data_IF_964174480243
#
_entry.id   IF_964174480243
#
_cell.length_a   1.000
_cell.length_b   1.000
_cell.length_c   1.000
_cell.angle_alpha   90.00
_cell.angle_beta   90.00
_cell.angle_gamma   90.00
#
_symmetry.space_group_name_H-M   'P 1'
#
loop_
_entity.id
_entity.type
_entity.pdbx_description
1 polymer ?
#
# COMPACT_ATOMS: atom_id res chain seq x y z
N UNK A 1 -7.73 -1.63 13.49
CA UNK A 1 -9.05 -1.38 14.11
C UNK A 1 -10.06 -2.80 12.88
N UNK A 2 -9.47 -2.51 11.77
CA UNK A 2 -9.50 -3.94 10.80
C UNK A 2 -9.91 -4.97 11.58
N UNK A 3 -8.75 -5.21 12.73
CA UNK A 3 -8.74 -6.56 13.27
C UNK A 3 -10.12 -6.71 14.44
N UNK A 4 -10.45 -6.01 15.40
CA UNK A 4 -11.19 -5.52 15.73
C UNK A 4 -12.82 -6.07 15.09
N UNK A 5 -12.67 -5.24 14.28
CA UNK A 5 -14.21 -5.09 13.46
C UNK A 5 -14.22 -6.88 12.89
N UNK A 6 -13.10 -7.33 12.69
CA UNK A 6 -13.37 -8.61 12.18
C UNK A 6 -13.80 -9.70 12.83
N UNK A 7 -13.06 -9.84 14.44
CA UNK A 7 -13.19 -9.96 15.15
C UNK A 7 -14.81 -10.30 15.74
N UNK A 8 -15.18 -9.17 15.95
CA UNK A 8 -16.32 -8.89 16.50
C UNK A 8 -17.19 -9.22 15.24
N UNK A 9 -17.11 -9.21 13.76
CA UNK A 9 -18.24 -9.39 12.87
C UNK A 9 -18.57 -11.71 12.91
N UNK A 10 -17.48 -11.98 12.99
CA UNK A 10 -17.01 -13.47 13.15
C UNK A 10 -17.72 -13.64 14.55
N UNK A 11 -17.69 -13.17 15.22
CA UNK A 11 -18.38 -13.48 16.82
C UNK A 11 -19.69 -13.44 16.80
N UNK A 12 -20.43 -11.95 16.30
CA UNK A 12 -21.89 -11.73 15.90
C UNK A 12 -22.45 -12.92 14.97
N UNK A 13 -21.91 -13.29 13.98
CA UNK A 13 -22.69 -13.86 12.66
C UNK A 13 -22.41 -15.59 13.28
N UNK A 14 -21.31 -15.65 14.43
CA UNK A 14 -21.27 -17.05 14.90
C UNK A 14 -23.15 -17.25 16.30
N UNK A 15 -22.64 -16.21 17.03
CA UNK A 15 -24.05 -15.75 17.63
C UNK A 15 -25.04 -16.03 16.85
N UNK A 16 -25.25 -15.29 16.22
CA UNK A 16 -26.64 -15.02 15.42
C UNK A 16 -26.89 -16.81 14.48
N UNK A 17 -25.87 -17.68 14.23
CA UNK A 17 -26.25 -18.67 13.52
C UNK A 17 -26.27 -19.78 14.65
N UNK A 18 -25.78 -19.51 15.75
CA UNK A 18 -26.26 -20.33 16.83
C UNK A 18 -27.54 -20.32 17.88
N UNK A 19 -28.44 -19.13 17.46
CA UNK A 19 -29.25 -18.83 17.81
C UNK A 19 -30.58 -19.60 17.70
N UNK A 20 -30.53 -20.40 16.53
CA UNK A 20 -31.52 -21.08 15.94
C UNK A 20 -32.41 -20.01 15.26
N UNK A 21 -32.71 -18.93 15.62
CA UNK A 21 -33.26 -18.24 14.83
C UNK A 21 -32.57 -16.46 14.41
N UNK A 22 -32.07 -16.07 14.08
CA UNK A 22 -31.16 -15.24 13.35
C UNK A 22 -31.67 -14.10 13.38
N UNK A 23 -33.24 -13.78 12.97
CA UNK A 23 -34.06 -12.47 13.26
C UNK A 23 -34.20 -12.16 14.52
N UNK A 24 -34.68 -12.99 15.02
CA UNK A 24 -35.07 -12.56 16.92
C UNK A 24 -33.67 -12.20 17.17
N UNK A 25 -32.36 -12.55 16.93
CA UNK A 25 -30.81 -12.64 17.59
C UNK A 25 -31.21 -10.61 17.15
N UNK A 26 -30.51 -11.03 16.19
CA UNK A 26 -30.07 -9.62 15.41
C UNK A 26 -31.58 -8.12 16.19
N UNK A 27 -32.41 -8.30 16.18
CA UNK A 27 -33.68 -7.42 16.85
C UNK A 27 -33.29 -7.42 18.41
N UNK A 28 -33.08 -8.22 18.72
CA UNK A 28 -32.49 -8.46 20.33
C UNK A 28 -31.23 -7.45 21.25
N UNK A 29 -30.33 -8.17 19.50
CA UNK A 29 -29.31 -7.20 19.86
C UNK A 29 -29.73 -5.51 19.27
N UNK A 30 -29.91 -5.27 18.55
CA UNK A 30 -30.44 -4.37 17.66
C UNK A 30 -30.99 -3.28 18.96
N UNK A 31 -32.04 -4.04 19.84
CA UNK A 31 -32.71 -3.07 20.98
C UNK A 31 -31.42 -2.92 22.50
N UNK A 32 -30.89 -4.26 22.38
CA UNK A 32 -29.47 -4.08 23.28
C UNK A 32 -28.89 -2.73 23.27
N UNK A 33 -28.10 -2.62 21.86
CA UNK A 33 -27.21 -1.98 21.75
C UNK A 33 -28.21 -0.20 21.23
N UNK A 34 -29.10 0.29 20.94
CA UNK A 34 -29.64 1.14 20.73
C UNK A 34 -29.82 1.72 19.35
N UNK A 35 -29.54 0.26 18.27
CA UNK A 35 -29.71 0.65 16.75
C UNK A 35 -30.76 -0.19 15.85
N UNK A 36 -30.88 0.62 14.92
CA UNK A 36 -31.73 -0.19 14.38
C UNK A 36 -31.33 -0.90 12.88
N UNK A 37 -30.92 -2.02 12.64
CA UNK A 37 -30.48 -2.91 11.47
C UNK A 37 -31.36 -4.09 10.88
N UNK A 38 -31.73 -4.07 9.33
CA UNK A 38 -32.56 -5.02 8.91
C UNK A 38 -31.82 -5.73 8.29
N UNK A 39 -32.30 -6.82 8.34
CA UNK A 39 -32.42 -8.43 8.90
C UNK A 39 -31.33 -9.25 7.55
N UNK A 40 -31.54 -8.38 6.29
CA UNK A 40 -31.34 -9.24 5.08
C UNK A 40 -29.94 -9.80 5.02
N UNK A 41 -28.70 -9.52 5.65
CA UNK A 41 -27.42 -9.47 5.32
C UNK A 41 -26.49 -10.02 6.26
N UNK A 42 -26.80 -10.63 7.13
CA UNK A 42 -26.09 -11.22 8.51
C UNK A 42 -24.97 -12.44 7.43
N UNK A 43 -25.60 -12.91 6.07
CA UNK A 43 -24.58 -13.91 6.48
C UNK A 43 -23.39 -13.46 4.77
N UNK A 44 -24.15 -12.12 4.26
CA UNK A 44 -23.31 -11.01 3.12
C UNK A 44 -21.93 -10.55 4.17
N UNK A 45 -22.53 -10.21 5.36
CA UNK A 45 -21.39 -9.07 6.23
C UNK A 45 -20.30 -9.11 5.97
N UNK A 46 -19.70 -10.40 6.03
CA UNK A 46 -18.05 -10.78 5.68
C UNK A 46 -17.48 -10.23 4.88
N UNK A 47 -18.39 -10.45 3.77
CA UNK A 47 -18.03 -10.32 2.06
C UNK A 47 -18.14 -8.64 2.08
N UNK A 48 -19.31 -7.63 2.67
CA UNK A 48 -19.54 -6.55 2.56
C UNK A 48 -18.03 -5.82 3.73
N UNK A 49 -17.79 -6.40 4.18
CA UNK A 49 -16.29 -5.90 5.25
C UNK A 49 -15.10 -5.84 4.54
N UNK A 50 -14.76 -7.41 3.99
CA UNK A 50 -13.59 -7.75 3.22
C UNK A 50 -14.04 -6.37 1.68
N UNK A 51 -15.14 -6.43 1.44
CA UNK A 51 -14.60 -5.33 0.46
C UNK A 51 -14.49 -3.98 0.47
N UNK A 52 -15.20 -3.08 1.62
CA UNK A 52 -14.72 -2.27 2.25
C UNK A 52 -13.09 -2.38 2.89
N UNK A 53 -12.43 -2.96 2.76
CA UNK A 53 -11.09 -3.66 3.40
C UNK A 53 -10.08 -3.03 2.12
N UNK A 54 -10.37 -4.16 1.04
CA UNK A 54 -9.70 -4.09 -0.24
C UNK A 54 -10.25 -2.37 -0.80
N UNK A 55 -10.53 -1.78 -0.93
CA UNK A 55 -10.94 -0.39 -0.97
C UNK A 55 -10.17 0.46 -0.53
N UNK A 56 -9.94 -0.15 1.33
CA UNK A 56 -9.10 0.78 2.10
C UNK A 56 -7.86 0.75 1.65
N UNK A 57 -7.45 -0.39 1.59
CA UNK A 57 -5.92 -0.99 1.14
C UNK A 57 -5.45 -0.35 0.10
N UNK A 58 -6.40 -0.20 -0.94
CA UNK A 58 -5.77 0.13 -2.59
C UNK A 58 -5.92 1.98 -2.36
N UNK A 59 -6.52 2.26 -1.68
CA UNK A 59 -6.94 4.31 -1.22
C UNK A 59 -5.30 4.12 -0.79
N UNK A 60 -4.83 3.69 0.41
CA UNK A 60 -3.52 3.80 0.76
C UNK A 60 -2.51 3.43 -0.01
N UNK A 61 -2.59 2.20 -0.96
CA UNK A 61 -1.71 2.20 -1.99
C UNK A 61 -1.63 3.23 -3.01
N UNK A 62 -2.65 4.06 -3.30
CA UNK A 62 -2.98 5.01 -4.59
C UNK A 62 -1.73 6.39 -3.45
N UNK A 63 -2.53 6.47 -2.50
CA UNK A 63 -1.72 7.30 -1.64
C UNK A 63 0.01 7.43 -1.51
N UNK A 64 0.74 6.06 -1.17
CA UNK A 64 2.00 5.67 -1.43
C UNK A 64 2.15 6.17 -2.40
N UNK A 65 1.60 5.80 -4.01
CA UNK A 65 2.40 5.82 -5.15
C UNK A 65 2.15 7.56 -5.68
N UNK A 66 1.14 7.76 -5.12
CA UNK A 66 1.27 9.70 -5.26
C UNK A 66 2.78 10.14 -4.33
N UNK A 67 2.37 9.78 -3.44
CA UNK A 67 3.41 10.55 -2.12
C UNK A 67 4.87 9.84 -3.14
N UNK A 68 5.11 8.97 -3.56
CA UNK A 68 6.40 8.29 -3.63
C UNK A 68 6.94 8.81 -5.19
N UNK A 69 5.96 9.18 -6.02
CA UNK A 69 6.21 9.49 -7.55
C UNK A 69 6.44 11.27 -7.07
N UNK A 70 5.75 12.47 -6.00
CA UNK A 70 6.26 13.53 -5.54
C UNK A 70 7.28 13.23 -4.85
N UNK A 71 8.44 12.63 -4.32
CA UNK A 71 9.53 12.58 -3.80
C UNK A 71 10.41 12.17 -5.02
N UNK A 72 10.45 11.12 -5.97
CA UNK A 72 11.01 11.18 -6.82
C UNK A 72 11.43 12.25 -7.92
N UNK A 73 10.25 12.84 -8.29
CA UNK A 73 10.37 13.63 -8.94
C UNK A 73 11.20 14.77 -8.04
N UNK A 74 10.82 15.35 -6.77
CA UNK A 74 11.82 16.17 -6.15
C UNK A 74 13.25 15.85 -6.10
N UNK A 75 13.41 14.63 -5.52
CA UNK A 75 15.27 14.17 -5.73
C UNK A 75 15.55 14.18 -6.63
N UNK A 76 15.39 13.41 -8.05
CA UNK A 76 16.19 13.26 -9.00
C UNK A 76 15.61 14.61 -10.57
N UNK A 77 15.00 14.79 -10.15
CA UNK A 77 14.39 16.66 -11.16
C UNK A 77 14.08 15.96 -12.20
N UNK A 78 13.12 14.79 -12.48
CA UNK A 78 12.79 14.40 -13.76
C UNK A 78 11.36 14.46 -14.02
N UNK A 79 10.92 14.69 -14.63
CA UNK A 79 9.43 14.39 -14.54
C UNK A 79 9.21 13.09 -15.34
N UNK A 80 8.01 12.15 -14.75
CA UNK A 80 7.35 10.98 -15.42
C UNK A 80 6.88 10.69 -15.98
N UNK A 81 6.90 10.24 -16.74
CA UNK A 81 6.38 10.26 -18.44
C UNK A 81 5.29 9.07 -18.46
N UNK A 82 4.42 9.12 -19.40
CA UNK A 82 3.43 8.29 -19.38
C UNK A 82 2.15 7.96 -18.76
N UNK A 83 1.84 9.46 -17.60
CA UNK A 83 0.55 9.59 -17.23
C UNK A 83 -0.64 10.14 -17.91
N UNK A 84 -1.27 9.11 -18.89
CA UNK A 84 -2.26 9.17 -19.54
C UNK A 84 -3.64 8.15 -18.91
N UNK A 85 -4.83 9.25 -19.51
CA UNK A 85 -5.96 8.73 -18.57
C UNK A 85 -6.85 7.50 -18.28
N UNK A 86 -5.97 6.57 -19.27
CA UNK A 86 -6.28 5.64 -18.65
C UNK A 86 -4.83 4.07 -18.40
N UNK A 87 -4.03 4.92 -17.52
CA UNK A 87 -3.04 4.03 -17.01
C UNK A 87 -3.20 3.98 -15.80
N UNK A 88 -2.77 2.92 -14.64
CA UNK A 88 -2.84 2.60 -13.69
C UNK A 88 -1.63 3.24 -13.12
N UNK A 89 -2.02 4.14 -11.54
CA UNK A 89 -0.76 4.52 -11.05
C UNK A 89 0.47 3.39 -10.12
N UNK A 90 0.10 2.17 -10.71
CA UNK A 90 1.41 1.48 -10.34
C UNK A 90 2.25 0.98 -11.63
N UNK A 91 1.81 0.95 -12.45
CA UNK A 91 2.28 0.76 -13.85
C UNK A 91 2.98 1.92 -14.53
N UNK A 92 2.73 2.95 -14.35
CA UNK A 92 2.98 4.53 -14.55
C UNK A 92 4.49 4.48 -13.37
N UNK A 93 4.24 4.55 -12.22
CA UNK A 93 5.38 4.12 -11.18
C UNK A 93 6.11 3.31 -11.56
N UNK A 94 6.16 1.97 -12.17
CA UNK A 94 7.00 1.03 -12.91
C UNK A 94 7.63 1.85 -13.78
N UNK A 95 7.76 1.90 -15.02
CA UNK A 95 7.94 2.57 -16.16
C UNK A 95 9.01 3.98 -15.61
N UNK A 96 8.96 4.71 -15.08
CA UNK A 96 9.61 5.42 -14.16
C UNK A 96 10.93 5.09 -13.51
N UNK A 97 10.90 3.89 -12.57
CA UNK A 97 11.71 3.46 -12.10
C UNK A 97 12.79 2.38 -12.44
N UNK A 98 11.88 1.56 -13.20
CA UNK A 98 12.54 0.67 -13.81
C UNK A 98 12.97 0.64 -15.04
N UNK A 99 14.08 0.21 -15.66
CA UNK A 99 14.90 0.60 -17.00
C UNK A 99 13.55 -0.06 -17.90
N UNK A 100 13.24 -1.17 -18.03
CA UNK A 100 11.66 -1.97 -18.85
C UNK A 100 10.75 -2.29 -17.73
N UNK A 101 9.93 -3.00 -18.49
CA UNK A 101 9.06 -3.62 -17.67
C UNK A 101 9.10 -4.94 -17.35
N UNK A 102 10.74 -5.85 -18.15
CA UNK A 102 10.90 -6.80 -17.49
C UNK A 102 11.68 -6.97 -16.60
N UNK A 103 12.75 -5.69 -16.17
CA UNK A 103 13.57 -5.09 -15.49
C UNK A 103 12.44 -5.09 -14.18
N UNK A 104 11.47 -4.08 -14.22
CA UNK A 104 10.21 -4.44 -13.31
C UNK A 104 9.68 -5.56 -12.88
N UNK A 105 9.51 -6.27 -13.70
CA UNK A 105 8.94 -7.65 -13.28
C UNK A 105 9.91 -8.56 -12.49
N UNK A 106 11.52 -9.01 -12.52
CA UNK A 106 12.44 -9.03 -12.35
C UNK A 106 12.27 -8.60 -11.10
N UNK A 107 12.63 -7.40 -10.77
CA UNK A 107 13.38 -6.59 -9.43
C UNK A 107 12.08 -6.85 -8.41
N UNK A 108 10.38 -6.75 -9.09
CA UNK A 108 9.46 -6.83 -7.95
C UNK A 108 8.87 -7.88 -7.81
N UNK A 109 8.66 -8.67 -8.86
CA UNK A 109 8.27 -9.95 -9.11
C UNK A 109 6.52 -9.77 -9.79
N UNK A 110 6.46 -10.45 -11.39
CA UNK A 110 5.48 -10.96 -12.04
C UNK A 110 4.77 -10.88 -10.99
N UNK A 111 4.47 -12.15 -10.03
CA UNK A 111 3.36 -12.67 -9.21
C UNK A 111 2.79 -11.51 -8.97
N UNK A 112 3.31 -10.67 -7.83
CA UNK A 112 2.99 -9.24 -7.03
C UNK A 112 2.63 -8.45 -7.90
N UNK A 113 2.74 -7.85 -8.84
CA UNK A 113 2.36 -6.96 -10.13
C UNK A 113 0.97 -7.57 -10.15
N UNK A 114 1.04 -8.98 -11.38
CA UNK A 114 -0.44 -9.34 -11.52
C UNK A 114 -1.57 -9.02 -10.62
N UNK A 115 -1.25 -9.72 -9.01
CA UNK A 115 -1.87 -9.71 -8.10
C UNK A 115 -2.26 -8.16 -7.59
N UNK A 116 -1.62 -7.76 -7.69
CA UNK A 116 -1.93 -6.20 -7.25
C UNK A 116 -2.78 -5.74 -7.99
N UNK A 117 -2.59 -5.86 -9.83
CA UNK A 117 -3.29 -5.19 -10.98
C UNK A 117 -4.86 -6.16 -10.68
N UNK A 118 -5.11 -7.31 -10.33
CA UNK A 118 -5.94 -8.25 -9.61
C UNK A 118 -7.17 -7.47 -8.99
N UNK A 119 -6.59 -7.07 -7.36
CA UNK A 119 -7.49 -6.54 -6.26
C UNK A 119 -7.49 -5.07 -6.61
N UNK A 120 -6.70 -4.29 -7.93
CA UNK A 120 -6.88 -2.70 -8.84
C UNK A 120 -8.51 -3.17 -9.28
N UNK A 121 -8.64 -4.03 -10.24
CA UNK A 121 -9.53 -4.59 -10.99
C UNK A 121 -11.60 -4.71 -10.03
N UNK A 122 -10.77 -5.52 -8.76
CA UNK A 122 -11.97 -5.83 -7.89
C UNK A 122 -12.18 -4.48 -7.15
N UNK A 123 -11.13 -3.70 -6.69
CA UNK A 123 -11.54 -2.52 -6.11
C UNK A 123 -12.76 -1.30 -7.08
N UNK A 124 -12.09 -1.51 -8.07
CA UNK A 124 -13.23 -0.56 -9.35
C UNK A 124 -14.73 -1.13 -9.45
N UNK A 125 -14.50 -2.55 -9.37
CA UNK A 125 -15.63 -3.51 -9.86
C UNK A 125 -16.50 -2.79 -8.79
N UNK A 126 -16.06 -3.09 -7.29
CA UNK A 126 -16.79 -2.62 -5.81
C UNK A 126 -17.10 -1.50 -5.74
N UNK A 127 -16.42 -0.16 -6.46
CA UNK A 127 -16.78 1.17 -6.44
C UNK A 127 -17.73 1.79 -7.54
N UNK A 128 -17.76 0.80 -8.57
CA UNK A 128 -18.28 1.19 -9.39
C UNK A 128 -19.62 -0.13 -10.13
N UNK A 129 -20.67 0.15 -9.04
CA UNK A 129 -21.38 -0.58 -8.87
C UNK A 129 -22.57 -0.90 -10.42
N UNK A 130 -21.97 -0.20 -11.71
CA UNK A 130 -23.05 0.18 -12.59
C UNK A 130 -22.15 -0.78 -13.47
N UNK A 131 -21.32 -1.67 -13.61
CA UNK A 131 -20.22 -2.55 -14.29
C UNK A 131 -20.95 -3.92 -14.12
N UNK A 132 -21.61 -4.78 -13.91
CA UNK A 132 -22.47 -6.04 -14.09
C UNK A 132 -20.78 -7.14 -14.56
N UNK A 133 -20.03 -6.79 -15.54
CA UNK A 133 -19.11 -7.88 -15.88
C UNK A 133 -18.47 -8.71 -15.17
N UNK A 134 -18.84 -9.46 -14.98
CA UNK A 134 -17.86 -10.87 -13.76
C UNK A 134 -16.61 -11.18 -14.85
N UNK A 135 -17.40 -11.42 -15.70
CA UNK A 135 -16.15 -12.05 -16.84
C UNK A 135 -14.90 -11.51 -16.80
N UNK A 136 -14.56 -9.74 -16.63
CA UNK A 136 -13.22 -9.35 -16.91
C UNK A 136 -12.79 -9.51 -15.06
N UNK A 137 -13.49 -9.76 -14.57
CA UNK A 137 -12.47 -9.89 -13.34
C UNK A 137 -12.11 -11.41 -12.65
N UNK A 138 -13.09 -12.45 -13.73
CA UNK A 138 -12.79 -13.73 -13.58
C UNK A 138 -11.41 -13.90 -14.79
N UNK A 139 -11.34 -13.26 -15.74
CA UNK A 139 -10.12 -13.31 -16.86
C UNK A 139 -8.57 -12.58 -16.05
N UNK A 140 -9.11 -11.64 -15.21
CA UNK A 140 -7.89 -10.75 -14.63
C UNK A 140 -7.17 -11.81 -13.26
N UNK A 141 -8.54 -12.61 -12.63
CA UNK A 141 -7.84 -13.70 -11.62
C UNK A 141 -7.10 -14.62 -12.19
N UNK A 142 -7.94 -15.51 -13.38
CA UNK A 142 -6.56 -16.21 -14.12
C UNK A 142 -5.29 -16.08 -14.69
N UNK A 143 -5.37 -14.77 -15.37
CA UNK A 143 -3.84 -13.73 -15.35
C UNK A 143 -2.77 -13.92 -14.20
N UNK A 144 -3.14 -14.20 -12.99
CA UNK A 144 -2.67 -14.43 -11.90
C UNK A 144 -1.44 -15.23 -12.06
N UNK A 145 -0.10 -14.69 -11.83
CA UNK A 145 1.09 -15.26 -12.33
C UNK A 145 1.30 -16.33 -10.71
N UNK A 146 1.85 -18.07 -11.21
CA UNK A 146 2.15 -18.66 -9.82
C UNK A 146 3.30 -17.88 -8.75
N UNK A 147 2.98 -18.10 -7.48
CA UNK A 147 4.19 -17.18 -7.12
C UNK A 147 5.77 -17.84 -6.94
N UNK A 148 6.87 -16.65 -7.02
CA UNK A 148 8.36 -17.14 -6.68
C UNK A 148 8.38 -18.04 -5.56
N UNK A 149 9.21 -18.63 -5.43
CA UNK A 149 9.72 -19.58 -4.03
C UNK A 149 9.75 -18.59 -3.15
N UNK A 150 10.41 -17.43 -3.49
CA UNK A 150 10.60 -16.20 -2.54
C UNK A 150 8.96 -15.78 -1.70
N UNK A 151 8.01 -15.41 -2.71
CA UNK A 151 6.88 -15.00 -1.76
C UNK A 151 6.06 -16.41 -1.48
N UNK A 152 6.27 -17.56 -2.24
CA UNK A 152 5.28 -18.49 -1.68
C UNK A 152 5.43 -18.69 -0.21
N UNK A 153 6.75 -18.57 0.33
CA UNK A 153 7.01 -18.50 1.80
C UNK A 153 6.02 -17.29 2.96
N UNK A 154 5.82 -16.25 1.67
CA UNK A 154 5.52 -15.66 3.03
C UNK A 154 3.17 -15.73 2.37
N UNK A 155 2.87 -16.11 1.27
CA UNK A 155 1.57 -16.10 1.20
C UNK A 155 1.00 -17.38 1.24
N UNK A 156 1.76 -18.58 1.31
CA UNK A 156 1.58 -19.86 1.09
C UNK A 156 0.18 -20.17 2.32
N UNK A 157 0.21 -19.56 3.95
CA UNK A 157 -0.75 -19.77 4.39
C UNK A 157 -2.35 -18.99 4.27
N UNK A 158 -2.55 -18.61 3.21
CA UNK A 158 -3.71 -17.17 2.75
C UNK A 158 -4.38 -18.38 1.73
N UNK A 159 -5.46 -18.29 2.38
CA UNK A 159 -6.45 -18.50 1.30
C UNK A 159 -6.82 -17.35 0.17
N UNK A 160 -5.74 -17.12 -0.44
CA UNK A 160 -5.21 -15.54 -1.36
C UNK A 160 -5.04 -15.94 -2.44
N UNK A 161 -5.29 -15.17 -3.33
CA UNK A 161 -6.63 -14.49 -3.80
C UNK A 161 -7.67 -15.27 -4.34
N UNK A 162 -9.20 -15.02 -3.66
CA UNK A 162 -10.32 -15.30 -4.08
C UNK A 162 -10.70 -14.49 -5.37
N UNK A 163 -11.77 -15.30 -5.97
CA UNK A 163 -12.97 -14.27 -7.01
C UNK A 163 -13.57 -13.19 -6.15
N UNK A 164 -13.69 -12.43 -7.00
CA UNK A 164 -14.16 -11.01 -6.20
C UNK A 164 -15.84 -10.99 -5.49
N UNK A 165 -16.46 -11.85 -6.01
CA UNK A 165 -17.79 -12.44 -5.48
C UNK A 165 -17.95 -12.89 -4.49
N UNK A 166 -16.57 -13.99 -3.92
CA UNK A 166 -16.26 -14.66 -2.64
C UNK A 166 -15.16 -14.18 -2.09
N UNK A 167 -14.86 -12.97 -1.59
CA UNK A 167 -14.04 -12.35 -1.01
C UNK A 167 -13.86 -12.41 0.25
N UNK A 168 -12.37 -13.05 1.29
CA UNK A 168 -12.25 -13.11 2.44
C UNK A 168 -11.88 -12.19 2.90
N UNK A 169 -11.74 -12.58 4.30
CA UNK A 169 -10.36 -11.57 4.86
C UNK A 169 -8.95 -11.95 4.79
N UNK A 170 -8.62 -13.37 4.17
CA UNK A 170 -7.12 -12.99 3.88
C UNK A 170 -6.78 -12.88 2.67
N UNK A 171 -7.97 -12.30 1.57
CA UNK A 171 -7.61 -11.25 0.40
C UNK A 171 -6.93 -10.02 0.85
N UNK A 172 -7.67 -9.78 1.74
CA UNK A 172 -7.61 -8.40 2.80
C UNK A 172 -5.95 -8.52 3.33
N UNK A 173 -5.29 -9.38 4.03
CA UNK A 173 -4.82 -9.76 4.64
C UNK A 173 -3.64 -9.91 3.29
N UNK A 174 -3.95 -10.56 2.53
CA UNK A 174 -2.62 -11.00 0.96
C UNK A 174 -2.20 -9.36 0.54
N UNK A 175 -3.72 -8.60 0.00
CA UNK A 175 -3.50 -7.37 -0.34
C UNK A 175 -2.94 -6.30 0.58
N UNK A 176 -2.89 -6.08 1.76
CA UNK A 176 -1.85 -5.63 2.70
C UNK A 176 -0.40 -5.79 2.20
N UNK A 177 0.00 -7.29 2.70
CA UNK A 177 1.37 -7.78 2.50
C UNK A 177 1.91 -7.81 1.01
N UNK A 178 1.33 -7.59 0.21
CA UNK A 178 1.57 -7.37 -1.17
C UNK A 178 1.56 -6.12 -1.47
N UNK A 179 1.03 -4.88 -1.06
CA UNK A 179 1.02 -4.02 -1.21
C UNK A 179 2.46 -3.22 -0.49
N UNK A 180 2.73 -3.43 0.21
CA UNK A 180 3.98 -3.43 1.69
C UNK A 180 5.29 -3.94 0.64
N UNK A 181 5.08 -5.13 -0.25
CA UNK A 181 6.16 -5.60 -0.59
C UNK A 181 6.52 -4.58 -1.95
N UNK A 182 5.56 -4.34 -2.54
CA UNK A 182 5.50 -3.53 -3.87
C UNK A 182 6.41 -2.22 -3.53
N UNK A 183 5.53 -1.90 -2.61
CA UNK A 183 6.24 -0.48 -1.83
C UNK A 183 8.01 -0.68 -2.15
N UNK A 184 8.36 -1.68 -0.67
CA UNK A 184 9.81 -2.11 -0.57
C UNK A 184 10.75 -2.18 -1.15
N UNK A 185 10.42 -2.81 -2.45
CA UNK A 185 11.13 -3.30 -3.61
C UNK A 185 10.93 -1.86 -4.67
N UNK A 186 9.88 -1.00 -4.60
CA UNK A 186 9.90 0.14 -5.15
C UNK A 186 10.89 0.95 -4.54
N UNK A 187 10.74 1.30 -3.31
CA UNK A 187 11.76 2.14 -2.53
C UNK A 187 13.20 1.47 -2.81
N UNK A 188 13.31 -0.04 -2.85
CA UNK A 188 15.04 -0.65 -2.73
C UNK A 188 15.11 0.05 -4.52
N UNK A 189 14.17 0.09 -5.53
CA UNK A 189 14.72 0.45 -6.90
C UNK A 189 15.46 1.83 -7.33
N UNK A 190 14.15 2.80 -6.25
CA UNK A 190 14.26 4.23 -6.37
C UNK A 190 15.06 4.79 -5.57
N UNK A 191 16.52 3.56 -4.98
CA UNK A 191 17.27 4.52 -3.34
C UNK A 191 18.38 5.44 -4.12
N UNK A 192 18.06 6.74 -3.93
CA UNK A 192 18.83 7.72 -3.71
C UNK A 192 20.84 7.32 -3.50
N UNK A 193 21.26 8.14 -4.51
CA UNK A 193 22.64 7.78 -4.18
C UNK A 193 23.14 8.90 -3.17
N UNK A 194 24.11 8.77 -2.06
CA UNK A 194 24.89 10.05 -0.92
C UNK A 194 24.45 11.01 -1.70
N UNK A 195 25.36 11.49 -3.08
CA UNK A 195 25.45 12.59 -3.88
C UNK A 195 23.97 13.09 -4.19
N UNK A 196 22.65 12.73 -4.62
CA UNK A 196 21.58 13.14 -4.91
C UNK A 196 20.60 13.62 -3.75
N UNK A 197 21.35 12.97 -2.97
CA UNK A 197 20.22 13.31 -1.19
C UNK A 197 21.38 14.92 -0.85
N UNK A 198 22.84 14.95 -1.39
CA UNK A 198 23.34 15.75 -1.12
C UNK A 198 22.62 17.23 -1.91
N UNK A 199 22.41 16.90 -2.79
CA UNK A 199 21.66 17.56 -4.15
C UNK A 199 20.73 18.48 -3.68
N UNK A 200 19.61 17.26 -3.16
CA UNK A 200 18.44 17.33 -3.08
C UNK A 200 18.24 18.62 -1.55
N UNK A 201 19.16 18.73 -0.50
CA UNK A 201 19.15 19.84 0.41
C UNK A 201 19.25 20.78 -0.37
N UNK A 202 18.70 21.43 1.00
CA UNK A 202 18.25 23.22 0.45
C UNK A 202 18.89 24.24 1.30
N UNK A 203 19.08 25.11 1.05
CA UNK A 203 19.51 26.41 2.39
C UNK A 203 18.42 26.72 3.71
N UNK A 204 17.22 26.03 2.89
CA UNK A 204 15.79 26.02 3.96
C UNK A 204 16.02 24.79 4.95
N UNK A 205 16.83 23.87 4.09
CA UNK A 205 16.99 22.70 5.30
C UNK A 205 18.31 22.92 6.22
N UNK A 206 18.81 23.70 6.22
CA UNK A 206 20.00 23.89 7.24
C UNK A 206 19.42 25.76 7.83
N UNK A 207 18.63 26.57 7.26
CA UNK A 207 18.66 27.82 7.84
C UNK A 207 17.83 27.75 8.77
N UNK A 208 16.98 26.79 9.55
CA UNK A 208 16.31 26.19 10.81
C UNK A 208 17.40 26.33 11.97
N UNK A 209 18.67 25.91 11.29
CA UNK A 209 20.08 25.85 12.58
C UNK A 209 20.66 26.81 12.46
N UNK A 210 20.56 28.05 11.82
CA UNK A 210 21.32 29.37 11.80
C UNK A 210 21.42 30.12 13.32
N UNK A 211 22.39 30.01 13.92
CA UNK A 211 22.43 30.15 15.34
C UNK A 211 23.15 29.26 16.25
N UNK A 212 22.73 27.91 15.56
CA UNK A 212 23.91 27.15 16.17
C UNK A 212 25.46 27.26 15.93
N UNK A 213 26.29 26.86 16.62
CA UNK A 213 27.87 26.37 15.99
C UNK A 213 27.80 25.60 15.39
N UNK A 214 29.31 25.81 14.83
CA UNK A 214 29.48 25.00 13.26
C UNK A 214 29.21 23.16 13.44
N UNK A 215 29.96 23.29 14.25
CA UNK A 215 30.02 21.11 15.04
C UNK A 215 28.21 20.88 15.15
N UNK A 216 27.66 22.01 16.05
CA UNK A 216 25.97 21.85 16.25
C UNK A 216 25.10 21.89 15.29
N UNK A 217 25.38 22.32 14.40
CA UNK A 217 24.65 22.72 13.08
C UNK A 217 24.62 21.39 11.97
N UNK A 218 26.05 20.91 12.23
CA UNK A 218 26.04 19.68 11.19
C UNK A 218 25.79 18.61 12.35
N UNK A 219 25.87 18.35 13.43
CA UNK A 219 25.09 17.06 13.93
C UNK A 219 23.94 17.42 14.29
N UNK A 220 22.61 18.39 14.04
CA UNK A 220 21.57 18.59 13.90
C UNK A 220 21.12 18.20 12.42
N UNK A 221 21.70 18.87 11.21
CA UNK A 221 21.77 18.20 9.90
C UNK A 221 21.59 17.12 9.81
N UNK A 222 22.92 16.05 10.55
CA UNK A 222 23.03 14.55 10.27
C UNK A 222 22.20 14.05 10.74
N UNK A 223 21.52 14.36 12.05
CA UNK A 223 20.62 13.72 12.87
C UNK A 223 19.68 14.07 12.11
N UNK A 224 18.78 14.84 11.19
CA UNK A 224 17.98 15.25 10.41
C UNK A 224 18.01 13.76 9.54
N UNK A 225 19.05 13.55 8.31
CA UNK A 225 19.29 13.41 7.25
C UNK A 225 19.10 11.47 7.81
N UNK A 226 19.10 11.09 9.27
CA UNK A 226 18.99 9.82 9.56
C UNK A 226 17.60 9.70 9.62
N UNK A 227 17.19 10.43 10.50
CA UNK A 227 15.71 10.48 10.90
C UNK A 227 14.99 10.15 9.48
N UNK A 228 15.47 10.91 8.29
CA UNK A 228 14.04 11.01 7.14
C UNK A 228 14.53 9.73 6.49
N UNK A 229 15.81 9.41 5.87
CA UNK A 229 16.43 8.38 4.90
C UNK A 229 16.70 7.06 5.66
N UNK A 230 16.64 7.39 7.22
CA UNK A 230 16.99 5.88 7.77
C UNK A 230 18.52 5.47 7.70
N UNK A 231 19.32 6.12 7.50
CA UNK A 231 20.72 6.23 7.05
C UNK A 231 21.62 5.60 8.35
N UNK A 232 22.38 5.10 8.44
CA UNK A 232 23.67 5.00 8.91
C UNK A 232 24.68 5.80 9.61
N UNK A 233 25.13 6.29 10.68
CA UNK A 233 26.26 7.33 11.29
C UNK A 233 26.79 8.27 10.25
N UNK A 234 27.56 6.64 9.06
CA UNK A 234 28.91 7.18 8.63
C UNK A 234 28.46 7.67 7.23
N UNK A 235 27.35 7.32 6.65
CA UNK A 235 26.73 7.96 5.29
C UNK A 235 25.97 9.33 5.71
N UNK A 236 25.31 9.27 7.05
CA UNK A 236 24.44 10.99 7.09
C UNK A 236 25.21 11.90 7.30
N UNK A 237 27.02 11.26 8.42
CA UNK A 237 27.51 12.04 8.64
C UNK A 237 28.33 13.09 7.11
N UNK A 238 28.56 12.07 6.11
CA UNK A 238 29.11 12.44 5.26
C UNK A 238 28.34 13.57 4.17
N UNK A 239 27.04 13.37 3.89
CA UNK A 239 26.44 13.78 3.39
C UNK A 239 26.31 15.06 4.08
N UNK A 240 25.80 15.33 5.99
CA UNK A 240 25.77 16.82 6.30
C UNK A 240 27.38 17.56 5.91
N UNK A 241 28.41 17.18 5.90
CA UNK A 241 29.53 17.59 5.65
C UNK A 241 29.74 18.32 4.34
N UNK A 242 29.44 17.54 3.85
CA UNK A 242 29.27 17.75 1.86
C UNK A 242 28.73 19.28 1.48
N UNK A 243 27.44 18.99 2.09
CA UNK A 243 26.37 19.93 1.69
C UNK A 243 26.62 21.59 2.04
N UNK A 244 27.65 20.93 3.79
CA UNK A 244 27.48 22.14 4.45
C UNK A 244 29.44 22.56 4.21
N UNK A 245 29.90 22.33 3.68
CA UNK A 245 31.12 22.72 2.88
C UNK A 245 30.31 23.09 1.50
N UNK A 246 29.86 23.12 0.28
CA UNK A 246 28.91 23.40 -0.44
C UNK A 246 28.40 25.44 -0.30
N UNK A 247 28.30 24.99 0.72
CA UNK A 247 27.64 26.41 1.40
C UNK A 247 28.33 27.61 1.75
N UNK A 248 30.31 26.97 2.02
CA UNK A 248 31.07 27.88 2.52
C UNK A 248 32.10 28.39 1.58
#
# INVERSE_FOLDING_TARGET
MVELTELASRSFIVAARKSGDQAAFVQSASKTHGVNVNLSEVDSLSTHLCRSYIVSVYHSAERFLHDFREEHVALYRNAWVGDGMSVDPLTVALRNIAASQSDAEDRIGKDLITRFQYYRIVRNWIVHTKDSDQTKLDAKHAEIAPYSEEHERMFSTLEAPNLASVLKFDDFVCFTRLTKRIAEKMAEIARPTPQQLVDSLSFTDVSRFNGLKAGRKRNALSGRIKTIYGLDDATANWIADTFIDSLA
#
